data_IF_925100636873
#
_entry.id   IF_925100636873
#
_cell.length_a   1.000
_cell.length_b   1.000
_cell.length_c   1.000
_cell.angle_alpha   90.00
_cell.angle_beta   90.00
_cell.angle_gamma   90.00
#
_symmetry.space_group_name_H-M   'P 1'
#
loop_
_entity.id
_entity.type
_entity.pdbx_description
1 polymer ?
#
# COMPACT_ATOMS: atom_id res chain seq x y z
N UNK A 1 11.38 77.96 7.37
CA UNK A 1 10.60 76.69 6.77
C UNK A 1 9.44 76.74 6.66
N UNK A 2 8.33 77.20 5.71
CA UNK A 2 7.19 76.91 5.48
C UNK A 2 5.91 75.58 6.10
N UNK A 3 5.67 76.06 7.23
CA UNK A 3 4.98 74.90 8.01
C UNK A 3 4.01 74.44 6.78
N UNK A 4 3.65 74.96 5.88
CA UNK A 4 2.83 74.18 4.98
C UNK A 4 3.00 73.12 4.11
N UNK A 5 4.42 73.43 3.59
CA UNK A 5 4.96 72.32 2.95
C UNK A 5 5.48 71.18 3.66
N UNK A 6 6.42 71.51 5.02
CA UNK A 6 6.48 70.46 6.20
C UNK A 6 5.51 69.39 6.34
N UNK A 7 4.08 69.99 5.92
CA UNK A 7 2.81 69.18 7.17
C UNK A 7 2.66 68.33 5.28
N UNK A 8 2.73 68.77 4.16
CA UNK A 8 2.79 68.20 2.89
C UNK A 8 3.59 67.10 2.72
N UNK A 9 4.73 67.04 3.49
CA UNK A 9 6.15 65.72 2.80
C UNK A 9 5.73 65.22 4.37
N UNK A 10 5.31 65.07 5.25
CA UNK A 10 5.15 64.98 6.44
C UNK A 10 3.66 63.42 5.92
N UNK A 11 2.37 64.12 5.56
CA UNK A 11 1.64 63.44 4.58
C UNK A 11 1.72 62.56 3.67
N UNK A 12 2.26 62.78 2.72
CA UNK A 12 3.41 62.07 1.28
C UNK A 12 4.15 61.27 1.82
N UNK A 13 5.36 60.92 3.16
CA UNK A 13 6.14 60.25 3.98
C UNK A 13 4.98 58.93 4.30
N UNK A 14 4.10 59.33 4.91
CA UNK A 14 3.12 58.83 5.40
C UNK A 14 2.54 57.37 4.86
N UNK A 15 1.78 58.15 3.30
CA UNK A 15 1.17 57.43 2.44
C UNK A 15 2.47 56.23 2.01
N UNK A 16 3.56 57.43 1.80
CA UNK A 16 4.27 55.94 1.23
C UNK A 16 4.76 54.37 1.99
N UNK A 17 4.80 54.84 3.70
CA UNK A 17 4.71 53.83 4.37
C UNK A 17 3.75 53.11 4.26
N UNK A 18 2.45 53.95 4.21
CA UNK A 18 1.01 53.03 4.14
C UNK A 18 1.19 52.00 2.78
N UNK A 19 1.83 52.36 2.11
CA UNK A 19 1.43 51.64 0.86
C UNK A 19 2.53 50.66 0.32
N UNK A 20 3.94 50.39 1.34
CA UNK A 20 4.60 49.23 1.53
C UNK A 20 3.86 48.56 2.62
N UNK A 21 3.12 48.73 3.94
CA UNK A 21 2.68 47.91 4.89
C UNK A 21 1.61 47.06 4.64
N UNK A 22 0.32 47.87 3.64
CA UNK A 22 -0.48 46.85 3.27
C UNK A 22 -0.02 45.79 2.28
N UNK A 23 0.25 45.68 1.32
CA UNK A 23 0.51 44.64 1.04
C UNK A 23 1.42 43.61 1.67
N UNK A 24 2.06 44.07 2.10
CA UNK A 24 3.19 43.24 3.26
C UNK A 24 2.10 42.29 3.66
N UNK A 25 1.19 43.10 4.89
CA UNK A 25 -0.09 42.39 5.65
C UNK A 25 -0.57 41.48 4.77
N UNK A 26 -0.95 42.00 3.98
CA UNK A 26 -1.96 40.90 2.96
C UNK A 26 -1.02 39.71 1.99
N UNK A 27 0.04 39.78 1.75
CA UNK A 27 0.83 38.82 1.50
C UNK A 27 0.87 38.08 2.53
N UNK A 28 1.31 38.12 4.00
CA UNK A 28 1.66 37.67 5.13
C UNK A 28 0.55 36.43 5.07
N UNK A 29 -0.73 37.19 5.34
CA UNK A 29 -2.07 36.76 5.83
C UNK A 29 -2.45 35.33 4.72
N UNK A 30 -1.91 35.88 3.50
CA UNK A 30 -2.25 34.80 2.65
C UNK A 30 -1.46 33.70 2.58
N UNK A 31 -0.25 33.98 2.85
CA UNK A 31 0.71 33.04 3.00
C UNK A 31 0.20 31.63 4.13
N UNK A 32 -0.10 32.75 5.28
CA UNK A 32 -0.53 31.84 6.13
C UNK A 32 -1.87 30.54 5.84
N UNK A 33 -2.75 31.28 5.29
CA UNK A 33 -4.06 30.61 4.79
C UNK A 33 -3.56 29.63 3.84
N UNK A 34 -2.66 29.38 3.06
CA UNK A 34 -2.15 28.98 1.72
C UNK A 34 -1.12 27.29 2.70
N UNK A 35 -0.86 28.43 3.76
CA UNK A 35 0.35 27.09 4.76
C UNK A 35 -0.40 26.45 5.16
N UNK A 36 -1.32 26.55 6.38
CA UNK A 36 -2.45 25.53 7.06
C UNK A 36 -3.63 24.85 5.58
N UNK A 37 -4.05 25.34 4.67
CA UNK A 37 -4.51 24.60 3.54
C UNK A 37 -3.25 23.59 3.34
N UNK A 38 -2.14 23.81 2.97
CA UNK A 38 -1.26 22.68 2.51
C UNK A 38 -1.26 21.92 3.45
N UNK A 39 -1.13 21.95 4.61
CA UNK A 39 -0.98 21.44 6.48
C UNK A 39 -2.43 20.21 6.47
N UNK A 40 -3.45 20.78 5.96
CA UNK A 40 -4.23 20.10 5.59
C UNK A 40 -4.75 19.16 4.67
N UNK A 41 -3.57 19.60 3.81
CA UNK A 41 -3.86 18.40 2.63
C UNK A 41 -2.72 17.30 2.82
N UNK A 42 -1.48 17.42 3.05
CA UNK A 42 -0.56 16.98 4.18
C UNK A 42 -1.24 15.84 5.02
N UNK A 43 -2.09 16.33 5.74
CA UNK A 43 -2.56 15.45 6.73
C UNK A 43 -3.56 14.10 6.21
N UNK A 44 -4.25 14.79 5.19
CA UNK A 44 -5.55 14.09 4.99
C UNK A 44 -5.18 13.49 3.86
N UNK A 45 -3.76 13.74 3.39
CA UNK A 45 -2.99 12.94 2.16
C UNK A 45 -1.93 11.61 2.92
N UNK A 46 -1.91 11.89 4.47
CA UNK A 46 -1.54 10.64 5.20
C UNK A 46 -2.16 10.04 5.60
N UNK A 47 -3.65 10.50 5.65
CA UNK A 47 -4.31 9.34 6.41
C UNK A 47 -4.77 8.84 5.54
N UNK A 48 -5.13 8.62 4.17
CA UNK A 48 -5.46 8.20 2.94
C UNK A 48 -4.32 7.10 2.91
N UNK A 49 -2.79 7.67 2.69
CA UNK A 49 -1.85 6.44 2.56
C UNK A 49 -1.71 5.75 3.68
N UNK A 50 -2.12 5.80 4.80
CA UNK A 50 -1.96 4.59 6.35
C UNK A 50 -3.44 4.34 5.85
N UNK A 51 -4.42 4.21 5.61
CA UNK A 51 -5.93 3.50 4.70
C UNK A 51 -5.13 2.75 3.67
N UNK A 52 -4.28 3.42 2.96
CA UNK A 52 -4.17 2.38 1.80
C UNK A 52 -3.16 0.91 2.25
N UNK A 53 -1.84 1.50 3.04
CA UNK A 53 -1.11 0.77 3.19
C UNK A 53 -1.74 -0.27 4.68
N UNK A 54 -2.42 -0.09 5.15
CA UNK A 54 -3.01 -1.17 5.98
C UNK A 54 -4.07 -1.95 5.02
N UNK A 55 -4.61 -1.76 3.89
CA UNK A 55 -5.27 -2.88 3.58
C UNK A 55 -4.63 -3.35 2.13
N UNK A 56 -3.57 -2.74 1.97
CA UNK A 56 -2.74 -3.77 1.20
C UNK A 56 -1.41 -4.67 2.23
N UNK A 57 -1.31 -3.70 3.54
CA UNK A 57 -0.23 -5.32 4.71
C UNK A 57 -1.91 -6.19 4.71
N UNK A 58 -3.08 -6.24 4.89
CA UNK A 58 -3.75 -6.86 5.28
C UNK A 58 -3.99 -8.19 3.93
N UNK A 59 -3.93 -7.25 2.58
CA UNK A 59 -4.50 -8.46 1.65
C UNK A 59 -2.83 -9.32 0.94
N UNK A 60 -1.79 -8.84 1.52
CA UNK A 60 -0.58 -9.17 1.37
C UNK A 60 -0.28 -10.04 2.72
N UNK A 61 -0.93 -10.13 3.88
CA UNK A 61 -0.58 -11.00 4.52
C UNK A 61 -1.50 -12.42 4.04
N UNK A 62 -2.58 -12.09 3.86
CA UNK A 62 -3.38 -13.11 3.35
C UNK A 62 -2.50 -13.79 2.26
N UNK A 63 -2.62 -13.21 1.27
CA UNK A 63 -1.59 -14.15 -0.09
C UNK A 63 -0.59 -14.49 0.72
N UNK A 64 -0.20 -13.89 1.42
CA UNK A 64 1.50 -14.05 1.86
C UNK A 64 0.81 -16.27 3.01
N UNK A 65 0.15 -16.17 3.69
CA UNK A 65 -0.84 -16.95 4.35
C UNK A 65 -1.52 -17.77 3.30
N UNK A 66 -1.85 -17.77 2.44
CA UNK A 66 -2.30 -19.09 1.32
C UNK A 66 -1.10 -19.39 0.65
N UNK A 67 0.21 -18.86 0.35
CA UNK A 67 0.60 -19.41 -0.65
C UNK A 67 1.72 -20.12 0.53
N UNK A 68 1.66 -20.15 1.95
CA UNK A 68 2.43 -20.80 2.71
C UNK A 68 1.62 -21.83 3.10
N UNK A 69 0.30 -21.53 3.37
CA UNK A 69 -1.10 -22.93 3.37
C UNK A 69 -0.53 -23.69 2.23
N UNK A 70 -0.49 -23.40 0.86
CA UNK A 70 -0.27 -24.12 -0.43
C UNK A 70 0.82 -24.89 -0.43
N UNK A 71 1.94 -24.01 0.03
CA UNK A 71 3.54 -24.68 0.21
C UNK A 71 3.47 -25.73 1.50
N UNK A 72 2.45 -25.67 2.51
CA UNK A 72 2.87 -26.53 3.64
C UNK A 72 1.91 -27.88 2.99
N UNK A 73 0.82 -27.65 2.29
CA UNK A 73 0.09 -28.73 1.39
C UNK A 73 0.73 -29.25 0.56
N UNK A 74 1.97 -28.46 -0.24
CA UNK A 74 2.16 -29.10 -1.31
C UNK A 74 3.16 -30.14 -0.40
N UNK A 75 3.91 -29.84 0.49
CA UNK A 75 5.67 -30.43 1.05
C UNK A 75 5.12 -31.26 2.18
N UNK A 76 4.26 -31.37 3.15
CA UNK A 76 4.00 -31.80 3.74
C UNK A 76 2.89 -33.23 4.11
N UNK A 77 1.53 -32.64 3.34
CA UNK A 77 0.52 -33.46 2.95
C UNK A 77 0.22 -33.94 1.84
N UNK A 78 0.56 -33.60 0.51
CA UNK A 78 0.73 -34.74 -0.53
C UNK A 78 -0.59 -34.26 -1.00
N UNK A 79 -1.17 -33.48 -0.94
CA UNK A 79 -2.37 -32.86 -1.05
C UNK A 79 -3.02 -32.61 -2.30
N UNK A 80 -1.73 -31.48 -2.96
CA UNK A 80 -1.78 -30.63 -4.03
C UNK A 80 -1.44 -32.24 -5.00
N UNK A 81 -2.27 -32.42 -5.91
CA UNK A 81 -2.16 -32.92 -7.20
C UNK A 81 -1.13 -32.59 -7.75
N UNK A 82 0.02 -33.71 -8.04
CA UNK A 82 1.33 -33.05 -8.59
C UNK A 82 0.91 -33.00 -10.25
N UNK A 83 1.30 -31.88 -10.91
CA UNK A 83 1.08 -31.69 -12.50
C UNK A 83 2.03 -32.95 -13.12
N UNK A 84 2.74 -33.44 -12.62
CA UNK A 84 3.77 -34.41 -12.92
C UNK A 84 2.54 -35.57 -12.90
N UNK A 85 2.92 -36.96 -13.99
CA UNK A 85 1.67 -38.27 -13.75
C UNK A 85 2.52 -38.59 -12.91
N UNK A 86 2.23 -40.03 -11.67
CA UNK A 86 2.65 -40.17 -10.94
C UNK A 86 3.32 -41.17 -11.81
N UNK A 87 4.75 -41.85 -11.30
CA UNK A 87 5.49 -43.05 -12.14
C UNK A 87 5.03 -44.19 -12.29
N UNK A 88 4.82 -44.55 -13.61
CA UNK A 88 3.71 -45.99 -14.11
C UNK A 88 4.26 -46.80 -13.69
N UNK A 89 3.73 -47.53 -12.30
CA UNK A 89 4.12 -48.87 -11.81
C UNK A 89 3.71 -49.52 -13.00
N UNK A 90 4.69 -50.34 -13.66
CA UNK A 90 4.68 -50.96 -14.71
C UNK A 90 4.83 -52.51 -14.18
N UNK A 91 3.63 -53.22 -14.13
CA UNK A 91 3.22 -54.55 -13.59
C UNK A 91 3.26 -55.69 -14.75
N UNK A 92 4.46 -56.50 -14.56
CA UNK A 92 4.87 -57.58 -15.54
C UNK A 92 3.00 -58.47 -15.09
N UNK A 93 2.54 -58.01 -15.91
CA UNK A 93 1.11 -59.42 -16.40
C UNK A 93 1.74 -61.07 -15.69
N UNK A 94 2.81 -61.31 -15.84
CA UNK A 94 3.07 -62.85 -15.14
C UNK A 94 2.68 -62.93 -13.70
N UNK A 95 3.19 -61.73 -13.10
CA UNK A 95 2.93 -61.45 -11.72
C UNK A 95 1.18 -61.33 -11.14
N UNK A 96 0.61 -60.98 -11.42
CA UNK A 96 -0.65 -60.89 -11.75
C UNK A 96 -1.19 -62.22 -11.61
N UNK A 97 -1.01 -62.81 -12.54
CA UNK A 97 -1.78 -64.14 -12.69
C UNK A 97 -1.14 -65.33 -11.61
N UNK A 98 0.31 -64.51 -11.29
CA UNK A 98 0.59 -65.64 -9.79
C UNK A 98 -0.41 -65.58 -8.79
N UNK A 99 -0.69 -63.92 -8.19
CA UNK A 99 -1.20 -63.71 -7.29
C UNK A 99 -2.13 -63.95 -7.25
N UNK A 100 -3.26 -64.21 -8.81
CA UNK A 100 -4.36 -64.65 -8.49
C UNK A 100 -4.39 -66.45 -8.48
N UNK A 101 -3.18 -67.08 -8.81
CA UNK A 101 -3.45 -68.25 -8.24
C UNK A 101 -3.42 -68.48 -6.66
N UNK A 102 -2.31 -67.60 -6.35
CA UNK A 102 -2.09 -67.86 -4.80
C UNK A 102 -3.63 -67.33 -3.70
N UNK A 103 -3.77 -66.43 -4.64
CA UNK A 103 -5.57 -66.40 -3.46
C UNK A 103 -6.44 -67.15 -4.34
N UNK A 104 -6.82 -67.53 -5.09
CA UNK A 104 -7.33 -68.93 -5.07
C UNK A 104 -7.33 -70.15 -4.39
N UNK A 105 -6.31 -70.50 -4.64
CA UNK A 105 -5.65 -71.53 -3.39
C UNK A 105 -6.07 -71.55 -2.21
N UNK A 106 -6.02 -70.28 -1.75
CA UNK A 106 -5.99 -69.99 -0.54
C UNK A 106 -7.31 -69.25 0.13
N UNK A 107 -8.28 -69.00 -0.75
CA UNK A 107 -9.21 -69.11 0.37
C UNK A 107 -10.48 -69.85 -0.72
N UNK A 108 -10.16 -70.80 -1.53
CA UNK A 108 -11.07 -72.32 -2.26
C UNK A 108 -10.40 -73.32 -1.18
#
# INVERSE_FOLDING_TARGET
MNKSNFVKNLIFLFALICLWIFPHLFLSSEIDLLKNQEQTLQLSLKAINDKIERLVERDFKVLQDEYRIVKIAEDSLGLVRSLHPFDEVYVDGNRINQIEKIVNEKYD
#
